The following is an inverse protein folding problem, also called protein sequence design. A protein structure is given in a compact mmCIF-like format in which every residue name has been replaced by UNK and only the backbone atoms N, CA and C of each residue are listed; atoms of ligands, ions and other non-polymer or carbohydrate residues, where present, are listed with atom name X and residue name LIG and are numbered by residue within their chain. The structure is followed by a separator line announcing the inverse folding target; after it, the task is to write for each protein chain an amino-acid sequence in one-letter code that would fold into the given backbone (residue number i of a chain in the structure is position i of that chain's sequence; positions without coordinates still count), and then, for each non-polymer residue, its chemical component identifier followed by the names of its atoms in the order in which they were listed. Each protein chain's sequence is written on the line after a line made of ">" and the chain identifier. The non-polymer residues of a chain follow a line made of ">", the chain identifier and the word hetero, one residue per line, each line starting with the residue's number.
data_IF_112627401371
#
_entry.id   IF_112627401371
#
_cell.length_a   1.000
_cell.length_b   1.000
_cell.length_c   1.000
_cell.angle_alpha   90.00
_cell.angle_beta   90.00
_cell.angle_gamma   90.00
#
_symmetry.space_group_name_H-M   'P 1'
#
loop_
_entity.id
_entity.type
_entity.pdbx_description
1 polymer ?
#
# COMPACT_ATOMS: atom_id res chain seq x y z
N UNK A 1 13.10 -7.63 63.21
CA UNK A 1 12.13 -7.63 62.13
C UNK A 1 12.62 -6.56 60.88
N UNK A 2 13.05 -7.02 59.79
CA UNK A 2 13.88 -6.40 58.62
C UNK A 2 13.08 -5.80 57.57
N UNK A 3 12.99 -4.67 58.16
CA UNK A 3 12.40 -3.34 57.26
C UNK A 3 12.44 -3.89 55.56
N UNK A 4 11.48 -4.40 54.68
CA UNK A 4 12.13 -4.83 53.42
C UNK A 4 11.51 -3.71 53.02
N UNK A 5 13.24 -2.85 52.36
CA UNK A 5 13.07 -1.47 51.80
C UNK A 5 12.70 -1.68 50.53
N UNK A 6 11.25 -0.63 49.99
CA UNK A 6 10.43 -0.85 49.11
C UNK A 6 11.35 0.37 48.14
N UNK A 7 11.75 -0.29 46.94
CA UNK A 7 12.49 0.05 45.93
C UNK A 7 11.07 0.22 44.73
N UNK A 8 10.73 1.51 44.52
CA UNK A 8 9.46 1.70 43.53
C UNK A 8 9.94 2.06 42.16
N UNK A 9 9.76 1.21 40.58
CA UNK A 9 10.32 1.50 39.68
C UNK A 9 8.96 1.84 38.66
N UNK A 10 9.44 2.93 38.10
CA UNK A 10 8.63 3.73 37.09
C UNK A 10 8.61 3.73 35.62
N UNK A 11 7.73 3.41 34.98
CA UNK A 11 8.07 3.28 33.52
C UNK A 11 7.20 4.12 32.66
N UNK A 12 7.35 5.16 32.09
CA UNK A 12 6.59 5.93 31.30
C UNK A 12 7.11 5.41 29.47
N UNK A 13 6.09 4.88 28.93
CA UNK A 13 6.47 4.85 27.25
C UNK A 13 5.40 5.75 26.46
N UNK A 14 6.07 6.77 25.31
CA UNK A 14 5.47 6.73 24.38
C UNK A 14 5.70 6.17 23.31
N UNK A 15 4.56 5.99 21.92
CA UNK A 15 4.44 5.56 20.74
C UNK A 15 5.42 3.95 20.93
N UNK A 16 4.77 3.26 22.07
CA UNK A 16 4.78 1.71 21.87
C UNK A 16 4.58 1.15 20.26
N UNK A 17 3.86 1.83 19.77
CA UNK A 17 3.20 1.03 18.29
C UNK A 17 4.24 1.30 17.25
N UNK A 18 5.21 1.60 17.60
CA UNK A 18 6.26 2.51 16.35
C UNK A 18 7.02 0.83 16.34
N UNK A 19 7.14 0.17 16.63
CA UNK A 19 7.72 -1.05 16.78
C UNK A 19 6.80 -1.93 15.25
N UNK A 20 5.69 -1.87 15.06
CA UNK A 20 4.47 -2.31 14.87
C UNK A 20 4.82 -1.22 13.00
N UNK A 21 5.41 -0.08 12.63
CA UNK A 21 5.82 -0.06 11.71
C UNK A 21 6.97 -0.72 10.73
N UNK A 22 7.95 -0.93 11.66
CA UNK A 22 9.00 -1.51 11.01
C UNK A 22 8.59 -2.90 10.26
N UNK A 23 8.09 -3.67 11.66
CA UNK A 23 7.29 -4.84 11.02
C UNK A 23 6.79 -5.00 9.77
N UNK A 24 5.42 -4.20 9.73
CA UNK A 24 4.86 -4.06 8.58
C UNK A 24 5.61 -3.52 7.07
N UNK A 25 6.61 -2.54 7.30
CA UNK A 25 7.34 -2.48 6.32
C UNK A 25 8.34 -3.61 5.80
N UNK A 26 9.04 -4.71 6.65
CA UNK A 26 9.30 -5.88 6.60
C UNK A 26 8.37 -6.77 5.68
N UNK A 27 7.25 -6.70 6.26
CA UNK A 27 6.26 -7.43 5.89
C UNK A 27 5.92 -7.16 4.27
N UNK A 28 5.92 -5.85 4.34
CA UNK A 28 5.39 -4.97 2.91
C UNK A 28 6.44 -5.67 1.36
N UNK A 29 7.81 -5.72 2.11
CA UNK A 29 8.84 -5.79 1.62
C UNK A 29 8.87 -7.36 0.88
N UNK A 30 8.71 -8.46 1.86
CA UNK A 30 8.52 -9.80 1.36
C UNK A 30 7.46 -9.93 0.61
N UNK A 31 6.01 -9.63 0.62
CA UNK A 31 4.78 -9.59 -0.14
C UNK A 31 5.10 -8.87 -1.38
N UNK A 32 6.05 -7.72 -1.77
CA UNK A 32 6.62 -7.20 -3.16
C UNK A 32 7.34 -7.97 -4.12
N UNK A 33 8.16 -8.98 -2.98
CA UNK A 33 9.18 -9.76 -3.56
C UNK A 33 8.32 -11.08 -4.03
N UNK A 34 7.37 -11.53 -3.09
CA UNK A 34 6.59 -12.93 -3.90
C UNK A 34 6.12 -12.16 -4.82
N UNK A 35 4.99 -11.06 -4.73
CA UNK A 35 4.29 -10.86 -5.70
C UNK A 35 5.03 -10.51 -7.58
N UNK A 36 6.00 -9.76 -7.12
CA UNK A 36 7.29 -10.22 -8.41
C UNK A 36 7.86 -11.14 -8.72
N UNK A 37 7.80 -12.38 -7.78
CA UNK A 37 8.15 -13.80 -8.17
C UNK A 37 7.38 -14.23 -9.10
N UNK A 38 5.61 -14.01 -8.65
CA UNK A 38 4.91 -15.12 -8.80
C UNK A 38 3.97 -14.11 -10.35
N UNK A 39 4.20 -12.56 -10.71
CA UNK A 39 3.89 -12.10 -11.54
C UNK A 39 5.22 -12.28 -12.87
N UNK A 40 6.23 -12.72 -12.49
CA UNK A 40 7.58 -13.12 -13.47
C UNK A 40 7.29 -14.31 -13.55
N UNK A 41 7.05 -15.49 -12.74
CA UNK A 41 6.44 -16.38 -13.50
C UNK A 41 5.28 -16.95 -13.53
N UNK A 42 4.55 -16.41 -13.64
CA UNK A 42 2.87 -16.76 -13.91
C UNK A 42 2.24 -15.30 -14.94
N UNK A 43 2.63 -14.31 -15.26
CA UNK A 43 2.21 -13.46 -15.89
C UNK A 43 2.45 -13.83 -17.40
N UNK A 44 1.36 -13.31 -18.18
CA UNK A 44 1.45 -13.50 -19.57
C UNK A 44 0.94 -12.63 -20.33
N UNK A 45 1.25 -11.91 -21.74
CA UNK A 45 0.96 -10.56 -22.54
C UNK A 45 0.87 -11.05 -23.55
N UNK A 46 -0.20 -11.51 -24.60
CA UNK A 46 -0.12 -11.79 -25.99
C UNK A 46 -1.00 -10.82 -26.47
N UNK A 47 -0.84 -9.78 -28.19
CA UNK A 47 -1.26 -9.85 -28.79
C UNK A 47 -2.23 -10.73 -29.66
N UNK A 48 -3.19 -10.12 -29.79
CA UNK A 48 -4.75 -10.33 -30.76
C UNK A 48 -5.02 -9.70 -31.72
N UNK A 49 -4.85 -10.20 -33.08
CA UNK A 49 -5.33 -9.85 -34.45
C UNK A 49 -7.12 -10.43 -34.01
N UNK A 50 -8.09 -9.16 -34.13
CA UNK A 50 -9.22 -9.86 -34.26
C UNK A 50 -9.78 -9.32 -35.12
N UNK A 51 -9.99 -9.82 -35.96
CA UNK A 51 -11.24 -9.83 -37.63
C UNK A 51 -12.57 -9.45 -37.25
N UNK A 52 -13.25 -8.67 -37.70
CA UNK A 52 -14.48 -8.22 -37.52
C UNK A 52 -15.33 -9.66 -37.99
N UNK A 53 -16.41 -10.45 -37.17
CA UNK A 53 -17.36 -11.48 -37.05
C UNK A 53 -16.25 -12.75 -37.12
N UNK A 54 -15.14 -12.83 -36.92
CA UNK A 54 -14.20 -14.02 -36.53
C UNK A 54 -14.02 -14.44 -35.38
N UNK A 55 -14.40 -15.75 -35.28
CA UNK A 55 -14.09 -16.00 -33.32
C UNK A 55 -12.12 -16.21 -33.59
N UNK A 56 -11.77 -15.14 -33.04
CA UNK A 56 -10.24 -15.61 -32.36
C UNK A 56 -9.96 -16.39 -30.76
N UNK A 57 -9.47 -17.54 -30.80
CA UNK A 57 -9.47 -17.85 -29.47
C UNK A 57 -8.26 -17.08 -28.89
N UNK A 58 -8.26 -17.11 -27.63
CA UNK A 58 -7.01 -16.81 -26.57
C UNK A 58 -6.06 -17.44 -26.47
N UNK A 59 -4.97 -17.53 -26.86
CA UNK A 59 -3.91 -18.06 -26.29
C UNK A 59 -3.21 -19.13 -25.75
N UNK A 60 -3.74 -18.85 -23.91
CA UNK A 60 -3.79 -19.31 -22.82
C UNK A 60 -5.10 -20.06 -22.30
N UNK A 61 -6.14 -19.30 -22.91
CA UNK A 61 -7.63 -20.20 -22.69
C UNK A 61 -7.84 -20.11 -23.91
N UNK A 62 -7.88 -21.26 -24.52
CA UNK A 62 -8.60 -21.81 -26.02
C UNK A 62 -9.66 -21.96 -26.20
N UNK A 63 -10.43 -22.61 -24.82
CA UNK A 63 -12.26 -22.26 -24.37
C UNK A 63 -12.23 -21.06 -24.45
N UNK A 64 -11.36 -19.65 -24.06
CA UNK A 64 -12.09 -18.26 -24.28
C UNK A 64 -11.91 -18.06 -25.75
N UNK A 65 -12.70 -17.09 -26.57
CA UNK A 65 -12.96 -16.68 -27.83
C UNK A 65 -13.54 -15.26 -27.73
N UNK A 66 -12.96 -14.55 -28.36
CA UNK A 66 -13.47 -13.43 -28.44
C UNK A 66 -13.77 -12.77 -29.99
N UNK A 67 -14.57 -12.30 -30.26
CA UNK A 67 -15.75 -11.81 -31.21
C UNK A 67 -15.88 -10.37 -31.51
N UNK A 68 -15.02 -9.65 -32.19
CA UNK A 68 -15.33 -8.59 -32.72
C UNK A 68 -16.72 -7.98 -33.87
N UNK A 69 -17.46 -7.68 -33.32
CA UNK A 69 -19.30 -7.38 -33.29
C UNK A 69 -18.88 -5.58 -34.05
N UNK A 70 -18.45 -5.20 -33.88
CA UNK A 70 -18.20 -3.88 -34.56
C UNK A 70 -16.69 -2.51 -33.61
N UNK A 71 -16.63 -2.02 -34.45
CA UNK A 71 -15.96 -0.73 -34.25
C UNK A 71 -15.88 0.24 -35.09
N UNK A 72 -16.44 1.52 -33.79
CA UNK A 72 -16.65 2.72 -34.09
C UNK A 72 -15.70 3.57 -33.56
N UNK A 73 -15.17 4.78 -34.11
CA UNK A 73 -14.56 5.96 -33.90
C UNK A 73 -15.43 6.94 -33.78
N UNK A 74 -15.50 7.37 -32.45
CA UNK A 74 -16.43 8.33 -32.16
C UNK A 74 -15.74 9.94 -32.70
N UNK A 75 -15.88 11.01 -33.03
CA UNK A 75 -15.56 12.06 -33.57
C UNK A 75 -16.31 13.43 -33.12
N UNK A 76 -15.09 14.72 -32.77
CA UNK A 76 -15.49 15.94 -32.85
C UNK A 76 -16.13 16.69 -34.12
N UNK A 77 -16.94 17.11 -33.98
CA UNK A 77 -17.03 18.55 -35.09
C UNK A 77 -16.08 18.61 -36.26
N UNK A 78 -14.77 18.66 -35.31
CA UNK A 78 -13.71 18.97 -35.76
C UNK A 78 -13.19 17.88 -36.93
N UNK A 79 -13.41 17.07 -36.78
CA UNK A 79 -12.95 15.56 -37.33
C UNK A 79 -12.01 14.93 -36.32
N UNK A 80 -11.50 15.68 -35.36
CA UNK A 80 -10.75 14.82 -34.41
C UNK A 80 -11.34 13.66 -33.83
N UNK A 81 -10.60 12.74 -33.16
CA UNK A 81 -10.80 11.33 -32.81
C UNK A 81 -11.51 11.44 -31.38
N UNK A 82 -12.54 11.50 -31.15
CA UNK A 82 -13.21 11.82 -29.13
C UNK A 82 -12.79 10.34 -28.42
N UNK A 83 -12.66 9.18 -29.06
CA UNK A 83 -13.08 7.51 -28.53
C UNK A 83 -13.24 6.34 -29.56
N UNK A 84 -13.11 5.67 -29.28
CA UNK A 84 -12.48 4.23 -30.04
C UNK A 84 -13.69 3.28 -28.85
N UNK A 85 -14.53 2.80 -29.80
CA UNK A 85 -15.82 1.91 -29.08
C UNK A 85 -16.00 0.68 -29.59
N UNK A 86 -14.96 -0.74 -29.23
CA UNK A 86 -15.10 -1.62 -29.61
C UNK A 86 -15.87 -2.16 -29.04
N UNK A 87 -16.83 -2.93 -30.00
CA UNK A 87 -17.81 -3.78 -29.39
C UNK A 87 -17.41 -5.50 -29.58
N UNK A 88 -17.14 -6.21 -28.15
CA UNK A 88 -16.54 -6.97 -28.10
C UNK A 88 -17.79 -8.54 -27.54
N UNK A 89 -17.92 -9.62 -28.17
CA UNK A 89 -18.32 -10.70 -27.89
C UNK A 89 -17.20 -12.06 -27.09
N UNK A 90 -17.70 -12.32 -25.92
CA UNK A 90 -16.72 -13.73 -25.52
C UNK A 90 -17.85 -14.47 -25.28
N UNK A 91 -16.89 -15.55 -25.61
CA UNK A 91 -17.33 -16.61 -25.59
C UNK A 91 -16.73 -17.86 -24.94
N UNK A 92 -17.26 -18.70 -23.92
CA UNK A 92 -16.31 -19.51 -23.27
C UNK A 92 -17.36 -21.11 -23.87
N UNK A 93 -16.11 -21.77 -24.71
CA UNK A 93 -16.99 -23.15 -25.18
C UNK A 93 -18.27 -22.82 -25.84
N UNK A 94 -18.57 -21.95 -26.93
CA UNK A 94 -19.69 -21.53 -28.00
C UNK A 94 -20.88 -20.95 -27.06
N UNK A 95 -20.51 -20.46 -25.03
CA UNK A 95 -21.37 -19.91 -24.59
C UNK A 95 -21.28 -18.31 -24.32
N UNK A 96 -22.44 -17.77 -24.39
CA UNK A 96 -21.75 -16.17 -24.28
C UNK A 96 -21.66 -15.74 -23.14
N UNK A 97 -20.93 -15.58 -22.42
CA UNK A 97 -20.18 -15.46 -21.17
C UNK A 97 -19.78 -13.68 -20.39
N UNK A 98 -19.59 -13.21 -21.95
CA UNK A 98 -19.57 -11.66 -21.40
C UNK A 98 -20.03 -10.57 -22.87
N UNK A 99 -20.73 -9.79 -22.60
CA UNK A 99 -20.40 -9.01 -23.92
C UNK A 99 -20.32 -7.37 -23.44
N UNK A 100 -19.49 -6.86 -24.14
CA UNK A 100 -18.71 -5.47 -23.77
C UNK A 100 -18.20 -4.25 -25.18
N UNK A 101 -17.79 -3.55 -24.25
CA UNK A 101 -17.07 -2.51 -25.16
C UNK A 101 -15.77 -1.79 -24.87
N UNK A 102 -14.50 -2.34 -24.98
CA UNK A 102 -13.08 -1.97 -25.03
C UNK A 102 -13.35 -0.20 -25.36
N UNK A 103 -12.59 0.94 -24.72
CA UNK A 103 -12.42 1.67 -25.07
C UNK A 103 -10.72 1.96 -24.43
N UNK A 104 -10.34 2.87 -25.25
CA UNK A 104 -8.84 3.63 -24.38
C UNK A 104 -8.64 3.68 -23.08
N UNK A 105 -7.71 3.17 -22.93
CA UNK A 105 -7.76 3.32 -21.16
C UNK A 105 -8.92 2.68 -20.38
N UNK A 106 -9.84 1.92 -20.76
CA UNK A 106 -11.18 1.36 -20.31
C UNK A 106 -10.79 -0.19 -21.07
N UNK A 107 -10.07 -1.02 -20.77
CA UNK A 107 -10.02 -2.43 -20.91
C UNK A 107 -11.02 -3.15 -20.47
N UNK A 108 -11.24 -4.19 -21.18
CA UNK A 108 -12.61 -5.24 -20.50
C UNK A 108 -12.13 -6.34 -19.61
N UNK A 109 -12.27 -6.33 -18.35
CA UNK A 109 -11.64 -7.73 -17.52
C UNK A 109 -12.31 -8.49 -17.52
N UNK A 110 -11.80 -9.71 -17.40
CA UNK A 110 -13.11 -11.09 -17.77
C UNK A 110 -12.05 -12.33 -17.13
N UNK A 111 -12.52 -13.27 -15.88
CA UNK A 111 -11.52 -14.29 -15.55
C UNK A 111 -10.30 -13.87 -15.03
N UNK A 112 -9.92 -12.75 -15.08
CA UNK A 112 -8.62 -12.25 -14.56
C UNK A 112 -7.23 -12.10 -15.82
N UNK A 113 -8.38 -12.03 -17.29
CA UNK A 113 -7.33 -11.37 -18.19
C UNK A 113 -8.41 -10.19 -18.56
N UNK A 114 -7.23 -9.34 -18.39
CA UNK A 114 -7.32 -7.81 -18.98
C UNK A 114 -7.37 -7.90 -20.54
N UNK A 115 -8.48 -7.42 -21.34
CA UNK A 115 -8.56 -7.22 -23.11
C UNK A 115 -7.87 -5.49 -23.37
N UNK A 116 -7.08 -5.02 -23.31
CA UNK A 116 -6.31 -3.73 -23.83
C UNK A 116 -6.62 -3.29 -25.21
N UNK A 117 -7.07 -2.53 -26.06
CA UNK A 117 -7.23 -1.81 -27.38
C UNK A 117 -5.33 -1.11 -27.79
N UNK A 118 -5.15 -1.91 -28.81
CA UNK A 118 -3.67 -1.44 -28.78
C UNK A 118 -3.74 -0.94 -29.75
N UNK A 119 -4.37 -1.17 -30.72
CA UNK A 119 -4.39 -0.35 -32.14
C UNK A 119 -5.80 -0.94 -33.43
N UNK A 120 -5.74 -0.62 -34.07
CA UNK A 120 -6.57 -0.50 -35.52
C UNK A 120 -5.95 -0.60 -36.74
N UNK A 121 -6.65 -1.23 -37.85
CA UNK A 121 -5.98 -0.97 -39.15
C UNK A 121 -7.72 -1.50 -39.96
N UNK A 122 -7.53 -0.37 -41.14
CA UNK A 122 -8.67 -0.48 -41.70
C UNK A 122 -8.54 -1.16 -43.13
N UNK A 123 -8.95 -2.54 -43.01
CA UNK A 123 -9.39 -3.78 -43.73
C UNK A 123 -10.65 -3.53 -44.93
N UNK A 124 -10.58 -3.10 -46.06
CA UNK A 124 -11.44 -2.20 -46.63
C UNK A 124 -12.35 -1.35 -46.13
N UNK A 125 -13.64 -2.19 -45.87
CA UNK A 125 -14.54 -1.19 -45.25
C UNK A 125 -14.92 -1.67 -43.81
N UNK A 126 -13.96 -2.75 -43.71
CA UNK A 126 -14.50 -2.80 -41.64
C UNK A 126 -13.03 -2.86 -41.30
N UNK A 127 -12.75 -2.81 -39.60
CA UNK A 127 -11.62 -2.54 -38.70
C UNK A 127 -11.32 -3.67 -38.56
N UNK A 128 -9.66 -4.02 -38.40
CA UNK A 128 -9.29 -5.40 -37.87
C UNK A 128 -8.95 -4.46 -36.46
N UNK A 129 -8.33 -4.86 -35.24
CA UNK A 129 -8.28 -4.66 -34.19
C UNK A 129 -7.37 -5.57 -33.56
N UNK A 130 -5.97 -4.35 -33.01
CA UNK A 130 -5.36 -5.03 -32.16
C UNK A 130 -5.75 -5.15 -30.73
N UNK A 131 -5.43 -6.37 -29.71
CA UNK A 131 -5.97 -6.29 -28.85
C UNK A 131 -5.20 -6.54 -27.72
N UNK A 132 -4.61 -6.42 -26.33
CA UNK A 132 -3.70 -6.72 -25.54
C UNK A 132 -4.45 -7.68 -24.55
N UNK A 133 -4.31 -9.19 -24.69
CA UNK A 133 -4.66 -9.62 -23.56
C UNK A 133 -3.44 -9.86 -22.58
N UNK A 134 -4.07 -9.13 -21.50
CA UNK A 134 -2.92 -9.72 -20.05
C UNK A 134 -3.30 -10.12 -19.35
N UNK A 135 -2.71 -10.98 -18.52
CA UNK A 135 -3.26 -11.89 -17.08
C UNK A 135 -1.87 -11.79 -16.28
N UNK A 136 -1.93 -10.98 -14.53
CA UNK A 136 -1.18 -10.76 -13.84
C UNK A 136 -1.43 -11.43 -12.20
N UNK A 137 -1.37 -12.34 -12.54
CA UNK A 137 -1.48 -12.78 -10.85
C UNK A 137 -0.94 -12.54 -9.58
N UNK A 138 0.37 -11.85 -10.11
CA UNK A 138 0.78 -11.04 -8.95
C UNK A 138 0.92 -9.46 -8.54
N UNK A 139 0.21 -8.94 -9.52
CA UNK A 139 -0.54 -7.37 -9.76
C UNK A 139 -1.23 -6.89 -8.33
N UNK A 140 -1.76 -8.01 -7.74
CA UNK A 140 -2.50 -7.31 -6.58
C UNK A 140 -1.92 -7.66 -5.55
N UNK A 141 -0.79 -8.67 -5.32
CA UNK A 141 -0.04 -9.01 -3.68
C UNK A 141 1.48 -7.79 -4.30
N UNK A 142 1.43 -7.17 -5.22
CA UNK A 142 2.41 -6.62 -5.27
C UNK A 142 1.80 -4.74 -4.82
N UNK A 143 0.87 -4.54 -5.65
CA UNK A 143 0.12 -3.41 -5.24
C UNK A 143 -0.29 -3.46 -3.58
N UNK A 144 -0.78 -4.31 -2.57
CA UNK A 144 -1.23 -4.58 -1.18
C UNK A 144 0.34 -4.16 -0.62
N UNK A 145 1.44 -4.79 -1.35
CA UNK A 145 2.41 -4.99 -0.45
C UNK A 145 3.46 -3.58 -0.38
N UNK A 146 2.94 -2.45 -1.62
CA UNK A 146 3.48 -1.30 -1.82
C UNK A 146 2.79 -0.42 -0.81
N UNK A 147 1.78 -0.76 -0.38
CA UNK A 147 0.31 0.16 0.30
C UNK A 147 1.13 -0.22 1.74
N UNK A 148 1.43 -1.25 2.15
CA UNK A 148 1.40 -1.55 3.60
C UNK A 148 3.09 -1.46 3.66
N UNK A 149 4.19 -1.22 2.32
CA UNK A 149 5.71 -0.30 2.91
C UNK A 149 5.54 1.07 3.11
N UNK A 150 4.21 1.87 1.87
CA UNK A 150 4.28 3.04 2.16
C UNK A 150 3.59 3.18 3.83
N UNK A 151 2.90 2.58 4.06
CA UNK A 151 1.91 2.42 5.39
C UNK A 151 2.92 2.64 6.92
N UNK A 152 3.86 0.97 6.70
CA UNK A 152 5.13 1.25 7.07
C UNK A 152 6.09 2.30 8.15
N UNK A 153 6.42 2.97 6.51
CA UNK A 153 7.36 3.70 6.87
C UNK A 153 6.94 4.83 7.23
N UNK A 154 5.74 4.99 6.94
CA UNK A 154 4.74 6.34 7.44
C UNK A 154 4.84 6.11 8.84
N UNK A 155 4.51 5.07 9.54
CA UNK A 155 4.25 4.68 11.10
C UNK A 155 5.57 5.05 11.75
N UNK A 156 6.51 4.64 10.84
CA UNK A 156 8.12 4.56 11.92
C UNK A 156 8.45 5.68 11.30
N UNK A 157 8.19 6.69 10.63
CA UNK A 157 8.88 8.01 10.68
C UNK A 157 8.12 8.94 11.53
N UNK A 158 6.96 8.77 11.69
CA UNK A 158 5.80 10.16 12.54
C UNK A 158 5.95 9.76 13.93
N UNK A 159 6.20 8.21 14.34
CA UNK A 159 6.08 7.55 15.64
C UNK A 159 7.42 7.19 16.07
N UNK A 160 8.64 8.43 16.50
CA UNK A 160 9.61 7.33 17.33
C UNK A 160 9.14 7.17 18.81
N UNK A 161 9.74 5.99 19.21
CA UNK A 161 9.47 5.69 20.24
C UNK A 161 10.37 5.96 21.20
N UNK A 162 9.95 6.56 22.69
CA UNK A 162 10.77 7.06 23.37
C UNK A 162 10.18 6.17 24.97
N UNK A 163 10.80 6.37 25.70
CA UNK A 163 10.96 5.24 27.24
C UNK A 163 11.74 6.27 28.16
N UNK A 164 10.96 6.37 28.95
CA UNK A 164 11.70 7.34 30.64
C UNK A 164 11.29 5.76 31.63
N UNK A 165 12.80 5.54 32.34
CA UNK A 165 12.77 4.99 33.89
C UNK A 165 12.99 5.99 34.75
N UNK A 166 12.38 5.48 35.61
CA UNK A 166 12.67 6.10 37.20
C UNK A 166 12.50 5.44 38.18
N UNK A 167 13.98 5.33 39.19
CA UNK A 167 14.16 4.45 40.21
C UNK A 167 14.42 5.32 41.61
N UNK A 168 13.10 4.97 42.63
CA UNK A 168 13.59 5.89 43.73
C UNK A 168 14.37 4.91 44.48
N UNK A 169 15.41 5.41 44.83
CA UNK A 169 16.35 4.88 45.93
C UNK A 169 15.48 5.13 47.56
N UNK A 170 16.07 4.06 48.26
CA UNK A 170 15.63 4.27 50.28
C UNK A 170 16.39 5.61 50.35
N UNK A 171 17.39 6.18 50.07
CA UNK A 171 18.16 7.59 50.48
C UNK A 171 16.61 8.95 50.05
N UNK A 172 15.89 8.65 49.84
CA UNK A 172 14.82 9.90 49.12
C UNK A 172 15.88 10.04 47.96
N UNK A 173 16.12 9.67 47.29
CA UNK A 173 16.79 9.86 45.51
C UNK A 173 16.52 9.31 44.61
N UNK A 174 15.65 9.97 43.41
CA UNK A 174 14.91 9.67 42.54
C UNK A 174 15.94 9.79 41.25
N UNK A 175 16.46 8.76 40.53
CA UNK A 175 17.24 8.22 39.05
C UNK A 175 16.52 8.38 38.32
N UNK A 176 16.25 9.12 37.27
CA UNK A 176 15.65 8.70 36.24
C UNK A 176 16.60 8.81 34.94
N UNK A 177 16.03 8.06 34.04
CA UNK A 177 16.77 7.77 33.00
C UNK A 177 16.13 7.62 31.65
N UNK A 178 16.39 8.40 30.47
CA UNK A 178 15.48 8.34 29.04
C UNK A 178 16.44 7.47 28.30
N UNK A 179 15.40 6.78 27.18
CA UNK A 179 15.96 5.98 25.80
C UNK A 179 14.80 6.96 25.27
N UNK A 180 15.76 7.58 23.95
CA UNK A 180 14.67 7.79 22.63
C UNK A 180 15.52 7.38 21.56
N UNK A 181 14.43 6.49 20.30
CA UNK A 181 15.04 6.31 19.37
C UNK A 181 15.80 7.21 18.29
N UNK A 182 14.69 7.84 17.42
CA UNK A 182 15.23 8.58 16.51
C UNK A 182 15.22 10.47 16.67
N UNK A 183 14.40 10.10 18.09
CA UNK A 183 14.24 12.12 18.22
C UNK A 183 15.20 12.58 19.58
N UNK A 184 16.80 11.55 19.76
CA UNK A 184 17.17 12.02 20.92
C UNK A 184 17.25 13.69 20.88
N UNK A 185 17.67 14.47 20.40
CA UNK A 185 17.87 15.99 20.87
C UNK A 185 16.72 16.57 21.18
N UNK A 186 15.60 16.03 20.77
CA UNK A 186 14.26 16.79 21.13
C UNK A 186 14.22 16.41 22.64
N UNK A 187 14.09 15.03 22.79
CA UNK A 187 13.83 14.41 23.65
C UNK A 187 14.54 14.80 25.43
N UNK A 188 16.06 15.18 24.73
CA UNK A 188 17.07 15.30 25.77
C UNK A 188 16.21 16.84 26.56
N UNK A 189 15.50 17.57 25.81
CA UNK A 189 15.39 19.07 25.94
C UNK A 189 13.94 18.42 27.13
N UNK A 190 12.98 18.03 26.22
CA UNK A 190 11.89 17.70 27.44
C UNK A 190 12.32 16.49 28.56
N UNK A 191 13.17 15.69 28.31
CA UNK A 191 13.45 15.16 29.33
C UNK A 191 14.57 15.64 30.46
N UNK A 192 14.95 17.10 30.18
CA UNK A 192 15.48 18.05 31.05
C UNK A 192 15.05 19.01 31.49
N UNK A 193 13.95 19.54 30.88
CA UNK A 193 12.49 20.62 31.18
C UNK A 193 11.78 19.32 32.78
N UNK A 194 11.53 17.81 32.47
CA UNK A 194 11.08 17.15 33.14
C UNK A 194 11.94 17.24 34.57
N UNK A 195 13.46 16.84 34.58
CA UNK A 195 14.14 16.79 35.17
C UNK A 195 14.18 17.64 36.52
N UNK A 196 14.54 18.98 35.55
CA UNK A 196 14.50 20.66 36.15
C UNK A 196 12.95 20.44 37.32
N UNK A 197 11.88 20.11 36.73
CA UNK A 197 10.60 20.46 37.19
C UNK A 197 10.70 19.79 38.55
N UNK A 198 10.66 18.51 38.55
CA UNK A 198 10.52 17.43 39.77
C UNK A 198 12.38 17.84 40.56
N UNK A 199 13.34 18.27 40.30
CA UNK A 199 14.07 18.86 41.22
C UNK A 199 13.66 20.29 41.76
N UNK A 200 12.75 20.76 41.55
CA UNK A 200 12.26 22.04 41.92
C UNK A 200 11.22 21.87 42.97
N UNK A 201 10.55 20.59 42.68
CA UNK A 201 9.03 20.34 43.19
C UNK A 201 9.67 19.37 44.50
N UNK A 202 10.94 18.57 44.37
CA UNK A 202 11.82 18.04 45.47
C UNK A 202 12.48 19.17 46.43
N UNK A 203 12.41 20.50 46.01
CA UNK A 203 13.62 21.37 46.41
C UNK A 203 12.91 21.56 48.35
N UNK A 204 13.34 21.57 48.99
CA UNK A 204 12.05 22.31 50.53
C UNK A 204 11.40 23.73 50.80
N UNK A 205 11.72 23.93 49.86
CA UNK A 205 11.06 25.65 49.93
C UNK A 205 9.61 26.09 49.84
N UNK A 206 9.08 24.80 49.91
CA UNK A 206 7.50 25.44 49.18
C UNK A 206 6.74 25.14 50.70
N UNK A 207 7.42 25.43 51.75
CA UNK A 207 6.72 25.03 53.38
C UNK A 207 6.90 26.09 53.89
N UNK A 208 7.96 27.07 53.28
CA UNK A 208 8.07 28.38 54.21
C UNK A 208 7.32 29.67 53.77
N UNK A 209 6.49 30.56 54.75
CA UNK A 209 5.85 31.31 54.63
C UNK A 209 4.86 31.77 54.52
N UNK A 210 3.74 31.63 54.95
CA UNK A 210 2.55 32.40 55.46
C UNK A 210 2.09 32.40 56.66
N UNK A 211 2.67 33.44 57.29
CA UNK A 211 2.39 34.17 58.91
C UNK A 211 2.40 35.71 58.64
N UNK A 212 2.21 36.69 58.51
CA UNK A 212 0.97 37.16 59.57
C UNK A 212 -0.40 36.74 59.40
#
# INVERSE_FOLDING_TARGET
>A
MESIEKTTYIRGERNRWASLGSLLTHVGLLLLLLGAVLSGLFSWREELIVQPSRFTPLPYRQDLAIVHEGFTIQRYPDGSAADYLLQVLLLDSNEEVARGVIRVNEPLNHDGVGLYLMGFVRTGERYTVSLLAVRDPGYGPVIMAGMLLLFGMTVSFNFPHSCIYGRTTVEGTLRLAGRADRRAYAFDREFSAIAAELKAKSSPEAVGLNVP
#
